data_IF_956878377499
#
_entry.id   IF_956878377499
#
_cell.length_a   1.000
_cell.length_b   1.000
_cell.length_c   1.000
_cell.angle_alpha   90.00
_cell.angle_beta   90.00
_cell.angle_gamma   90.00
#
_symmetry.space_group_name_H-M   'P 1'
#
loop_
_entity.id
_entity.type
_entity.pdbx_description
1 polymer ?
#
# COMPACT_ATOMS: atom_id res chain seq x y z
N UNK A 1 -2.18 1.02 -20.17
CA UNK A 1 -2.06 0.03 -19.33
C UNK A 1 -3.06 -0.76 -19.12
N UNK A 2 -2.34 -2.06 -18.61
CA UNK A 2 -3.30 -3.15 -18.18
C UNK A 2 -3.90 -3.36 -17.06
N UNK A 3 -3.60 -2.38 -16.03
CA UNK A 3 -2.98 -2.32 -14.62
C UNK A 3 -4.16 -1.16 -13.94
N UNK A 4 -5.08 -0.48 -15.47
CA UNK A 4 -6.67 0.14 -15.42
C UNK A 4 -7.64 -0.80 -15.84
N UNK A 5 -7.44 -1.80 -16.58
CA UNK A 5 -8.83 -2.70 -16.90
C UNK A 5 -8.46 -3.74 -15.31
N UNK A 6 -10.51 -3.79 -15.19
CA UNK A 6 -10.84 -4.58 -14.38
C UNK A 6 -10.86 -5.98 -14.85
N UNK A 7 -9.75 -6.66 -14.20
CA UNK A 7 -9.81 -8.17 -13.96
C UNK A 7 -10.39 -8.72 -12.92
N UNK A 8 -10.74 -9.63 -12.21
CA UNK A 8 -11.49 -10.34 -11.57
C UNK A 8 -10.02 -10.73 -10.23
N UNK A 9 -8.66 -10.07 -10.58
CA UNK A 9 -7.68 -10.69 -9.49
C UNK A 9 -7.25 -9.16 -9.08
N UNK A 10 -6.52 -8.87 -8.19
CA UNK A 10 -5.78 -8.09 -7.55
C UNK A 10 -4.93 -7.63 -8.59
N UNK A 11 -4.52 -6.15 -8.80
CA UNK A 11 -3.29 -5.87 -9.74
C UNK A 11 -2.71 -4.84 -9.30
N UNK A 12 -0.80 -5.90 -8.89
CA UNK A 12 0.00 -4.83 -8.28
C UNK A 12 1.21 -3.94 -8.83
N UNK A 13 1.16 -2.97 -8.27
CA UNK A 13 2.69 -1.75 -8.88
C UNK A 13 2.99 -1.44 -8.02
N UNK A 14 4.46 -2.06 -7.97
CA UNK A 14 5.15 -1.10 -6.67
C UNK A 14 6.26 -0.28 -7.74
N UNK A 15 6.71 0.91 -7.02
CA UNK A 15 7.60 1.83 -7.63
C UNK A 15 8.64 2.15 -6.29
N UNK A 16 9.28 1.30 -6.69
CA UNK A 16 10.96 1.60 -5.76
C UNK A 16 11.74 2.55 -6.19
N UNK A 17 12.09 3.33 -5.08
CA UNK A 17 12.78 4.81 -5.47
C UNK A 17 14.01 4.34 -5.21
N UNK A 18 14.92 5.65 -5.21
CA UNK A 18 16.70 5.27 -5.21
C UNK A 18 16.84 5.19 -3.67
N UNK A 19 17.18 4.51 -3.52
CA UNK A 19 17.45 4.41 -1.81
C UNK A 19 18.92 4.86 -0.87
N UNK A 20 18.94 6.01 -2.36
CA UNK A 20 20.36 7.01 -1.42
C UNK A 20 19.68 8.43 -1.48
N UNK A 21 20.17 9.19 -0.29
CA UNK A 21 19.60 10.69 0.06
C UNK A 21 18.24 10.75 0.37
N UNK A 22 18.09 10.84 1.58
CA UNK A 22 16.61 10.33 2.51
C UNK A 22 15.80 11.58 2.23
N UNK A 23 15.82 12.56 1.46
CA UNK A 23 15.13 14.00 1.69
C UNK A 23 14.49 13.99 0.34
N UNK A 24 14.91 13.82 -0.79
CA UNK A 24 14.20 14.69 -1.76
C UNK A 24 13.52 13.42 -2.58
N UNK A 25 14.13 12.28 -2.77
CA UNK A 25 13.63 11.00 -3.43
C UNK A 25 12.08 10.54 -2.75
N UNK A 26 12.73 10.58 -1.42
CA UNK A 26 11.30 9.82 -0.68
C UNK A 26 10.28 10.93 -0.98
N UNK A 27 10.60 12.50 -1.16
CA UNK A 27 9.38 13.67 -1.22
C UNK A 27 9.00 12.79 -2.32
N UNK A 28 9.58 12.65 -3.16
CA UNK A 28 9.28 12.88 -4.76
C UNK A 28 8.38 11.59 -4.91
N UNK A 29 8.61 10.10 -4.13
CA UNK A 29 8.27 9.30 -4.40
C UNK A 29 6.96 9.23 -3.86
N UNK A 30 6.86 9.71 -2.47
CA UNK A 30 5.27 10.02 -1.52
C UNK A 30 4.80 10.51 -2.61
N UNK A 31 4.93 11.35 -2.90
CA UNK A 31 4.27 12.44 -3.78
C UNK A 31 3.81 11.67 -5.06
N UNK A 32 4.21 10.50 -5.72
CA UNK A 32 3.45 9.52 -6.71
C UNK A 32 2.09 9.12 -5.35
N UNK A 33 2.08 8.65 -4.74
CA UNK A 33 1.19 8.18 -4.02
C UNK A 33 0.18 8.83 -3.37
N UNK A 34 0.37 10.24 -3.10
CA UNK A 34 -0.48 11.03 -2.59
C UNK A 34 -1.05 12.05 -3.86
N UNK A 35 -0.64 11.76 -5.03
CA UNK A 35 -1.26 12.07 -6.18
C UNK A 35 -2.11 11.12 -7.12
N UNK A 36 -1.72 10.03 -6.71
CA UNK A 36 -3.02 8.73 -7.08
C UNK A 36 -3.56 9.05 -6.09
N UNK A 37 -3.85 9.04 -5.12
CA UNK A 37 -5.02 9.66 -3.59
C UNK A 37 -5.52 10.66 -4.18
N UNK A 38 -5.15 11.58 -4.58
CA UNK A 38 -5.54 13.23 -4.53
C UNK A 38 -6.46 12.62 -6.26
N UNK A 39 -6.05 12.26 -6.94
CA UNK A 39 -6.54 11.89 -8.54
C UNK A 39 -8.15 11.19 -8.54
N UNK A 40 -7.38 9.50 -7.50
CA UNK A 40 -8.85 8.91 -7.23
C UNK A 40 -9.87 9.59 -6.73
N UNK A 41 -9.81 10.28 -5.82
CA UNK A 41 -10.63 10.78 -4.89
C UNK A 41 -11.41 12.20 -5.92
N UNK A 42 -10.79 12.56 -6.94
CA UNK A 42 -11.06 13.89 -7.68
C UNK A 42 -12.04 12.93 -9.00
N UNK A 43 -11.88 11.78 -8.87
CA UNK A 43 -12.33 10.88 -9.98
C UNK A 43 -13.32 9.83 -9.13
N UNK A 44 -14.01 10.33 -7.60
CA UNK A 44 -15.28 9.46 -6.81
C UNK A 44 -14.27 8.08 -7.27
N UNK A 45 -13.63 7.91 -7.46
CA UNK A 45 -13.12 6.42 -6.82
C UNK A 45 -12.83 5.93 -5.98
N UNK A 46 -13.02 4.96 -4.84
CA UNK A 46 -12.99 4.65 -3.72
C UNK A 46 -11.33 4.11 -3.46
N UNK A 47 -10.95 4.82 -2.47
CA UNK A 47 -9.48 4.42 -2.21
C UNK A 47 -9.11 4.43 -1.01
N UNK A 48 -8.23 3.47 -0.52
CA UNK A 48 -8.01 3.44 0.83
C UNK A 48 -6.04 3.42 0.79
N UNK A 49 -5.40 4.14 1.62
CA UNK A 49 -4.38 4.95 1.71
C UNK A 49 -3.60 4.81 3.29
N UNK A 50 -2.54 4.59 3.17
CA UNK A 50 -1.61 4.79 4.23
C UNK A 50 -0.55 4.96 4.01
N UNK A 51 0.37 6.03 4.45
CA UNK A 51 1.60 6.64 4.66
C UNK A 51 2.28 6.13 6.11
N UNK A 52 3.25 5.06 5.79
CA UNK A 52 3.91 4.57 6.93
C UNK A 52 4.95 5.25 7.08
N UNK A 53 4.71 5.64 8.90
CA UNK A 53 6.23 6.46 9.30
C UNK A 53 6.69 5.60 10.97
N UNK A 54 7.59 5.30 10.71
CA UNK A 54 8.35 5.14 12.45
C UNK A 54 8.55 6.30 12.81
N UNK A 55 7.45 6.56 13.67
CA UNK A 55 7.50 7.25 15.20
C UNK A 55 8.67 7.06 16.07
N UNK A 56 9.97 7.39 15.67
CA UNK A 56 10.99 6.72 16.46
C UNK A 56 10.95 7.37 17.75
N UNK A 57 10.28 8.32 18.54
CA UNK A 57 10.81 9.23 19.11
C UNK A 57 9.31 9.94 19.67
N UNK A 58 7.82 9.10 19.77
CA UNK A 58 7.03 9.77 20.53
C UNK A 58 5.76 8.26 21.27
N UNK A 59 5.86 7.09 20.80
CA UNK A 59 5.21 6.03 21.56
C UNK A 59 6.29 4.77 22.36
N UNK A 60 6.79 4.91 22.15
CA UNK A 60 7.66 3.72 23.00
C UNK A 60 7.46 3.96 24.53
N UNK A 61 6.51 5.47 25.10
CA UNK A 61 5.97 5.14 26.16
C UNK A 61 5.18 4.45 26.90
N UNK A 62 4.10 3.74 25.84
CA UNK A 62 2.97 3.09 26.12
C UNK A 62 2.99 1.99 25.98
N UNK A 63 3.61 1.04 25.07
CA UNK A 63 4.01 -0.18 25.39
C UNK A 63 5.60 -0.30 25.08
N UNK A 64 6.30 -1.20 26.49
CA UNK A 64 8.14 -0.54 26.76
C UNK A 64 8.56 -2.35 25.99
N UNK A 65 7.05 -3.03 25.35
CA UNK A 65 7.61 -4.41 25.46
C UNK A 65 7.61 -4.84 23.68
N UNK A 66 6.92 -4.04 22.78
CA UNK A 66 6.51 -4.20 21.46
C UNK A 66 7.39 -3.30 20.56
N UNK A 67 7.94 -4.21 19.26
CA UNK A 67 8.94 -3.02 18.64
C UNK A 67 8.44 -2.42 17.69
N UNK A 68 8.87 -1.27 17.65
CA UNK A 68 8.15 -0.36 16.82
C UNK A 68 7.54 -0.81 15.38
N UNK A 69 8.24 -1.37 14.44
CA UNK A 69 7.81 -1.99 13.45
C UNK A 69 6.79 -2.92 13.43
N UNK A 70 6.65 -3.72 14.34
CA UNK A 70 5.59 -4.64 15.06
C UNK A 70 4.10 -4.07 15.07
N UNK A 71 4.59 -2.88 16.11
CA UNK A 71 3.43 -2.01 16.01
C UNK A 71 3.03 -1.13 15.08
N UNK A 72 3.67 -0.25 14.24
CA UNK A 72 3.64 0.19 13.04
C UNK A 72 2.88 -0.71 11.68
N UNK A 73 3.32 -1.65 11.81
CA UNK A 73 2.51 -3.10 11.00
C UNK A 73 0.71 -3.51 11.52
N UNK A 74 0.90 -3.20 12.86
CA UNK A 74 -0.55 -3.53 13.82
C UNK A 74 -1.18 -2.10 13.72
N UNK A 75 -0.50 -1.05 13.33
CA UNK A 75 -1.21 0.45 13.14
C UNK A 75 -1.95 0.44 11.53
N UNK A 76 -0.88 -0.19 10.43
CA UNK A 76 -1.06 -0.12 8.73
C UNK A 76 -2.45 -1.09 8.99
N UNK A 77 -2.57 -2.01 9.16
CA UNK A 77 -3.73 -2.90 9.13
C UNK A 77 -4.73 -2.34 9.61
N UNK A 78 -4.87 -2.04 11.01
CA UNK A 78 -6.07 -1.08 11.74
C UNK A 78 -6.35 -0.73 10.96
N UNK A 79 -5.40 0.36 10.72
CA UNK A 79 -6.10 1.91 9.21
C UNK A 79 -6.63 1.42 8.22
N UNK A 80 -6.02 0.42 7.81
CA UNK A 80 -6.93 -0.39 6.20
C UNK A 80 -8.31 -0.91 6.93
N UNK A 81 -8.22 -2.11 7.47
CA UNK A 81 -10.10 -2.41 8.19
C UNK A 81 -10.74 -1.23 8.34
N UNK A 82 -9.73 -0.32 8.77
CA UNK A 82 -10.84 0.95 9.41
C UNK A 82 -11.10 1.85 8.22
N UNK A 83 -10.53 2.09 6.81
CA UNK A 83 -11.18 2.84 6.05
C UNK A 83 -11.73 1.31 4.89
N UNK A 84 -11.59 0.06 4.67
CA UNK A 84 -11.75 -0.36 4.33
C UNK A 84 -13.37 -0.88 4.47
N UNK A 85 -13.86 -0.25 5.81
CA UNK A 85 -15.76 -0.07 6.19
C UNK A 85 -16.00 0.76 5.37
N UNK A 86 -15.43 1.95 5.88
CA UNK A 86 -15.67 3.10 4.90
C UNK A 86 -15.49 3.47 3.40
N UNK A 87 -15.09 2.09 2.79
CA UNK A 87 -15.40 2.25 1.39
C UNK A 87 -16.78 0.99 1.05
N UNK A 88 -16.68 0.99 2.07
CA UNK A 88 -17.77 -0.34 1.63
C UNK A 88 -19.66 -0.01 1.01
N UNK A 89 -20.46 -1.03 0.48
CA UNK A 89 -21.52 -0.23 -0.30
C UNK A 89 -22.43 -0.10 1.53
N UNK A 90 -23.31 0.69 1.60
CA UNK A 90 -24.29 0.54 2.73
C UNK A 90 -25.22 -0.33 3.07
N UNK A 91 -25.12 -1.00 1.90
CA UNK A 91 -26.09 -2.97 1.87
C UNK A 91 -25.49 -3.53 1.24
N UNK A 92 -24.90 -4.25 1.82
CA UNK A 92 -24.48 -5.69 0.91
C UNK A 92 -24.65 -7.02 1.69
N UNK A 93 -25.40 -8.50 0.73
CA UNK A 93 -25.36 -9.45 1.78
C UNK A 93 -23.72 -9.85 1.90
N UNK A 94 -23.62 -10.74 2.99
CA UNK A 94 -22.39 -11.74 3.39
C UNK A 94 -22.69 -12.77 3.92
N UNK A 95 -21.64 -13.50 3.73
CA UNK A 95 -21.61 -14.93 4.73
C UNK A 95 -20.35 -15.04 6.03
N UNK A 96 -19.61 -13.80 5.57
CA UNK A 96 -18.83 -13.47 6.57
C UNK A 96 -19.31 -13.26 8.27
N UNK A 97 -18.65 -13.24 8.97
CA UNK A 97 -18.96 -12.73 10.64
C UNK A 97 -18.78 -11.54 10.43
N UNK A 98 -19.14 -10.34 10.29
CA UNK A 98 -19.35 -9.02 10.61
C UNK A 98 -19.87 -8.55 11.98
N UNK A 99 -19.72 -9.59 13.61
CA UNK A 99 -20.42 -9.06 14.31
C UNK A 99 -19.51 -8.51 15.15
N UNK A 100 -20.31 -7.49 16.44
CA UNK A 100 -19.32 -7.09 17.00
C UNK A 100 -18.24 -7.77 17.96
N UNK A 101 -18.64 -8.80 18.70
CA UNK A 101 -17.69 -9.62 19.07
C UNK A 101 -16.61 -9.92 18.19
N UNK A 102 -16.43 -10.02 17.21
CA UNK A 102 -15.32 -10.31 16.26
C UNK A 102 -14.45 -9.11 16.07
N UNK A 103 -14.68 -7.57 15.73
CA UNK A 103 -14.37 -6.62 16.00
C UNK A 103 -13.58 -6.11 17.25
N UNK A 104 -14.31 -6.64 18.24
CA UNK A 104 -13.79 -5.99 19.67
C UNK A 104 -12.65 -7.30 19.75
N UNK A 105 -12.50 -8.08 19.23
CA UNK A 105 -10.98 -8.87 19.32
C UNK A 105 -9.76 -8.01 18.93
N UNK A 106 -10.37 -6.70 17.73
CA UNK A 106 -8.83 -5.99 17.35
C UNK A 106 -8.61 -5.09 18.26
N UNK A 107 -7.80 -5.65 19.23
CA UNK A 107 -6.97 -4.63 20.25
C UNK A 107 -6.06 -3.66 20.05
N UNK A 108 -5.80 -3.83 18.74
CA UNK A 108 -4.47 -2.59 18.46
C UNK A 108 -3.32 -3.27 19.09
N UNK A 109 -3.32 -4.59 19.49
CA UNK A 109 -2.39 -5.51 19.73
C UNK A 109 -2.01 -6.26 19.14
N UNK A 110 -0.40 -6.51 18.72
CA UNK A 110 0.16 -7.90 17.96
C UNK A 110 -0.45 -8.87 18.34
N UNK A 111 -0.70 -9.18 19.00
CA UNK A 111 -1.90 -10.57 19.62
C UNK A 111 -3.11 -11.11 18.96
N UNK A 112 -3.32 -9.74 18.09
CA UNK A 112 -4.75 -9.81 17.18
C UNK A 112 -4.25 -9.79 16.02
N UNK A 113 -3.04 -9.96 15.67
CA UNK A 113 -2.77 -9.97 14.18
C UNK A 113 -3.49 -10.97 13.33
N UNK A 114 -3.45 -12.28 13.79
CA UNK A 114 -3.88 -13.18 12.72
C UNK A 114 -5.52 -12.48 13.02
N UNK A 115 -6.62 -12.54 13.58
CA UNK A 115 -8.19 -11.97 13.65
C UNK A 115 -7.71 -10.66 12.91
N UNK A 116 -7.14 -9.77 12.89
CA UNK A 116 -6.99 -8.38 11.91
C UNK A 116 -6.66 -9.11 10.45
N UNK A 117 -5.59 -10.10 10.23
CA UNK A 117 -5.76 -10.51 8.96
C UNK A 117 -6.91 -10.83 7.92
N UNK A 118 -7.63 -12.05 9.19
CA UNK A 118 -8.84 -12.33 8.69
C UNK A 118 -10.53 -11.32 8.26
N UNK A 119 -10.35 -10.32 9.56
CA UNK A 119 -11.13 -9.71 9.29
C UNK A 119 -10.44 -8.69 7.84
N UNK A 120 -9.46 -8.35 7.58
CA UNK A 120 -9.17 -7.32 6.60
C UNK A 120 -9.45 -8.63 5.50
N UNK A 121 -9.10 -9.72 5.24
CA UNK A 121 -9.67 -10.34 4.16
C UNK A 121 -11.11 -10.46 3.66
N UNK A 122 -11.63 -10.82 4.86
CA UNK A 122 -12.96 -10.92 4.15
C UNK A 122 -13.85 -9.85 3.94
N UNK A 123 -13.61 -8.39 4.90
CA UNK A 123 -13.63 -6.97 4.22
C UNK A 123 -13.23 -6.62 2.92
N UNK A 124 -11.97 -6.68 2.39
CA UNK A 124 -11.82 -6.74 1.14
C UNK A 124 -12.05 -7.63 -0.48
N UNK A 125 -12.66 -8.76 0.21
CA UNK A 125 -13.26 -9.54 -0.77
C UNK A 125 -15.23 -8.91 -1.06
N UNK A 126 -15.21 -8.16 0.13
CA UNK A 126 -16.81 -7.17 -0.01
C UNK A 126 -16.57 -6.16 -0.76
N UNK A 127 -14.96 -5.52 -1.02
CA UNK A 127 -14.57 -4.21 -1.70
C UNK A 127 -15.14 -4.35 -3.48
N UNK A 128 -15.69 -3.38 -4.12
CA UNK A 128 -15.93 -3.07 -5.00
C UNK A 128 -14.57 -3.15 -6.16
N UNK A 129 -14.15 -4.10 -6.84
CA UNK A 129 -12.71 -4.16 -7.64
C UNK A 129 -12.26 -3.46 -8.56
N UNK A 130 -12.97 -2.05 -8.41
CA UNK A 130 -12.79 -0.37 -8.77
C UNK A 130 -11.95 0.14 -8.06
N UNK A 131 -12.11 0.01 -6.93
CA UNK A 131 -11.09 0.66 -5.82
C UNK A 131 -9.19 0.57 -5.71
N UNK A 132 -9.07 1.55 -5.52
CA UNK A 132 -7.93 1.62 -4.86
C UNK A 132 -7.27 1.43 -3.74
N UNK A 133 -5.97 0.44 -3.28
CA UNK A 133 -5.30 0.30 -2.15
C UNK A 133 -4.30 0.68 -2.64
N UNK A 134 -3.50 2.09 -1.35
CA UNK A 134 -2.47 3.19 -1.81
C UNK A 134 -0.98 2.86 -0.24
N UNK A 135 0.05 1.77 -0.38
CA UNK A 135 0.60 1.97 0.90
C UNK A 135 2.20 2.54 0.63
N UNK A 136 2.43 3.73 1.05
CA UNK A 136 3.92 4.65 0.72
C UNK A 136 4.52 3.95 1.88
N UNK A 137 6.14 3.57 1.49
CA UNK A 137 6.99 3.46 3.05
C UNK A 137 6.84 1.93 3.19
N UNK A 138 6.36 0.84 2.77
CA UNK A 138 6.17 -0.13 4.00
C UNK A 138 7.44 -0.74 4.18
N UNK A 139 8.37 -0.28 3.48
CA UNK A 139 9.92 -0.73 3.41
C UNK A 139 10.44 -0.28 4.92
N UNK A 140 9.63 0.81 5.57
CA UNK A 140 10.21 1.35 6.93
C UNK A 140 9.83 0.34 8.17
N UNK A 141 8.95 -0.55 8.18
CA UNK A 141 8.40 -1.93 8.80
C UNK A 141 9.11 -2.78 8.76
N UNK A 142 10.00 -2.90 7.61
CA UNK A 142 10.53 -4.29 7.20
C UNK A 142 11.97 -4.92 8.24
N UNK A 143 11.61 -5.51 9.19
CA UNK A 143 12.18 -6.22 9.92
C UNK A 143 12.54 -7.42 10.23
N UNK A 144 13.59 -8.51 10.24
CA UNK A 144 13.61 -9.86 10.24
C UNK A 144 12.08 -10.30 11.70
N UNK A 145 11.71 -9.85 12.06
CA UNK A 145 10.62 -10.10 12.60
C UNK A 145 9.46 -9.75 12.59
N UNK A 146 9.12 -8.85 11.87
CA UNK A 146 7.75 -8.36 10.76
C UNK A 146 7.60 -8.95 9.88
N UNK A 147 8.82 -9.47 8.86
CA UNK A 147 8.84 -9.80 7.74
C UNK A 147 7.84 -10.94 7.26
N UNK A 148 7.72 -12.29 8.53
CA UNK A 148 6.79 -12.52 7.78
C UNK A 148 4.81 -12.61 7.98
N UNK A 149 4.82 -11.55 8.85
CA UNK A 149 3.84 -10.36 9.33
C UNK A 149 3.17 -9.57 7.73
N UNK A 150 4.32 -8.70 7.42
CA UNK A 150 4.10 -7.94 6.18
C UNK A 150 3.81 -9.09 5.18
N UNK A 151 4.76 -9.86 4.74
CA UNK A 151 4.27 -10.91 3.62
C UNK A 151 2.96 -11.64 3.82
N UNK A 152 2.13 -11.91 5.25
CA UNK A 152 0.68 -12.47 5.27
C UNK A 152 0.14 -11.09 5.08
N UNK A 153 0.37 -9.93 5.17
CA UNK A 153 -0.28 -8.92 4.72
C UNK A 153 -0.35 -8.47 3.25
N UNK A 154 0.48 -8.52 2.94
CA UNK A 154 0.40 -8.48 0.91
C UNK A 154 0.06 -9.89 0.56
N UNK A 155 -0.04 -11.34 1.08
CA UNK A 155 -1.14 -11.94 0.48
C UNK A 155 -2.11 -12.04 0.65
N UNK A 156 -2.84 -11.39 1.96
CA UNK A 156 -4.11 -10.91 2.53
C UNK A 156 -4.44 -9.98 0.79
N UNK A 157 -3.83 -8.77 0.96
CA UNK A 157 -4.07 -7.91 -0.15
C UNK A 157 -4.00 -8.59 -1.86
N UNK A 158 -3.17 -9.77 -2.40
CA UNK A 158 -3.14 -10.12 -3.11
C UNK A 158 -4.03 -10.78 -3.24
N UNK A 159 -5.04 -11.57 -2.33
CA UNK A 159 -6.25 -12.11 -2.63
C UNK A 159 -7.12 -11.31 -2.56
N UNK A 160 -7.38 -9.92 -2.82
CA UNK A 160 -8.09 -9.21 -3.12
C UNK A 160 -8.73 -8.97 -4.55
N UNK A 161 -9.60 -8.20 -4.87
CA UNK A 161 -9.77 -7.99 -6.49
C UNK A 161 -9.32 -5.98 -6.42
N UNK A 162 -8.48 -5.31 -5.61
CA UNK A 162 -8.14 -3.96 -5.72
C UNK A 162 -7.02 -3.81 -6.25
N UNK A 163 -7.25 -2.81 -7.02
CA UNK A 163 -5.85 -2.32 -7.50
C UNK A 163 -4.80 -1.98 -5.99
N UNK A 164 -3.19 -2.49 -6.47
CA UNK A 164 -3.01 -2.21 -5.23
C UNK A 164 -1.17 -1.29 -5.48
N UNK A 165 -0.92 -0.12 -5.03
CA UNK A 165 -0.18 0.19 -5.50
C UNK A 165 0.75 0.27 -4.23
N UNK A 166 2.19 0.03 -4.19
CA UNK A 166 3.53 0.42 -3.32
C UNK A 166 4.14 1.32 -3.30
N UNK A 167 4.79 2.11 -2.55
CA UNK A 167 5.85 2.89 -2.76
C UNK A 167 6.98 2.75 -1.63
N UNK A 168 8.01 2.97 -2.16
CA UNK A 168 9.33 2.91 -1.24
C UNK A 168 10.40 3.61 -1.45
N UNK A 169 11.17 4.48 -0.90
CA UNK A 169 12.09 5.22 -0.96
C UNK A 169 13.49 4.09 -0.58
N UNK A 170 13.32 2.93 -1.46
CA UNK A 170 14.40 1.90 -0.87
C UNK A 170 14.20 0.75 -1.37
N UNK A 171 14.41 -0.22 -1.50
CA UNK A 171 13.89 -1.94 -1.42
C UNK A 171 13.30 -2.21 0.17
N UNK A 172 12.35 -3.23 -0.16
CA UNK A 172 11.38 -3.75 0.96
C UNK A 172 11.80 -5.43 0.41
N UNK A 173 12.21 -6.02 1.00
CA UNK A 173 12.55 -7.34 1.65
C UNK A 173 11.14 -8.48 1.13
N UNK A 174 9.95 -7.91 1.74
CA UNK A 174 9.09 -8.52 2.17
C UNK A 174 8.16 -8.21 0.29
N UNK A 175 8.07 -7.24 -0.56
CA UNK A 175 8.21 -6.68 -1.45
C UNK A 175 8.86 -7.79 -2.30
N UNK A 176 10.29 -7.82 -2.11
CA UNK A 176 10.96 -8.41 -3.26
C UNK A 176 10.70 -9.78 -3.39
N UNK A 177 10.42 -10.28 -2.46
CA UNK A 177 9.84 -11.74 -2.04
C UNK A 177 8.23 -12.12 -2.72
N UNK A 178 7.34 -11.46 -2.57
CA UNK A 178 5.92 -11.18 -3.18
C UNK A 178 5.57 -10.67 -4.33
N UNK A 179 6.38 -9.60 -4.86
CA UNK A 179 6.34 -9.04 -6.11
C UNK A 179 6.76 -9.10 -7.19
N UNK A 180 6.40 -9.41 -8.54
CA UNK A 180 7.50 -10.06 -8.95
C UNK A 180 7.43 -8.73 -10.09
N UNK A 181 9.27 -8.61 -10.96
CA UNK A 181 9.89 -7.42 -11.74
C UNK A 181 8.67 -7.20 -12.97
N UNK A 182 7.39 -8.30 -13.16
CA UNK A 182 6.72 -7.20 -14.17
C UNK A 182 6.12 -6.39 -13.53
N UNK A 183 5.41 -6.55 -11.83
CA UNK A 183 4.85 -5.90 -11.69
C UNK A 183 5.47 -4.74 -10.61
N UNK A 184 6.81 -4.47 -10.94
CA UNK A 184 7.90 -3.44 -10.06
C UNK A 184 8.28 -2.47 -11.59
N UNK A 185 8.47 -1.20 -10.51
CA UNK A 185 9.04 0.07 -11.56
C UNK A 185 10.00 0.51 -10.63
N UNK A 186 11.28 0.73 -11.59
CA UNK A 186 12.42 1.29 -10.02
C UNK A 186 12.70 2.41 -11.25
N UNK A 187 12.72 3.47 -10.10
CA UNK A 187 12.91 5.27 -10.60
C UNK A 187 14.21 5.33 -9.96
N UNK A 188 15.27 5.24 -11.12
CA UNK A 188 16.79 6.07 -11.23
C UNK A 188 16.68 7.49 -10.55
N UNK A 189 17.91 7.48 -9.71
CA UNK A 189 17.73 9.02 -9.63
C UNK A 189 18.93 9.12 -11.03
N UNK A 190 18.18 10.18 -11.82
CA UNK A 190 19.05 10.52 -13.21
C UNK A 190 20.09 11.27 -12.49
N UNK A 191 21.19 11.28 -12.94
CA UNK A 191 22.49 12.10 -12.68
C UNK A 191 22.19 13.41 -13.30
N UNK A 192 22.34 15.17 -12.26
CA UNK A 192 21.97 15.80 -12.37
C UNK A 192 22.63 16.70 -13.49
N UNK A 193 22.06 16.14 -14.71
CA UNK A 193 22.82 17.06 -16.33
C UNK A 193 21.14 17.69 -16.16
N UNK A 194 22.20 19.32 -16.24
CA UNK A 194 21.25 20.59 -16.10
C UNK A 194 20.38 20.66 -17.13
N UNK A 195 19.15 21.21 -16.68
CA UNK A 195 17.84 21.59 -18.00
C UNK A 195 17.36 20.82 -17.35
N UNK A 196 15.73 21.03 -17.03
CA UNK A 196 14.38 20.93 -17.21
C UNK A 196 13.87 20.46 -18.49
N UNK A 197 12.63 19.98 -18.15
CA UNK A 197 11.60 19.45 -19.46
C UNK A 197 12.21 17.92 -20.10
N UNK A 198 12.87 16.72 -19.12
CA UNK A 198 13.05 15.59 -19.75
C UNK A 198 11.90 14.74 -19.16
N UNK A 199 11.58 14.74 -18.01
CA UNK A 199 10.23 13.79 -17.11
C UNK A 199 9.26 13.61 -17.47
N UNK A 200 8.22 14.74 -18.07
CA UNK A 200 7.30 14.33 -19.03
C UNK A 200 7.41 14.28 -20.16
N UNK A 201 9.16 14.86 -20.89
CA UNK A 201 8.88 13.99 -21.79
C UNK A 201 8.71 12.76 -22.50
N UNK A 202 9.52 12.16 -21.39
CA UNK A 202 9.73 10.58 -21.53
C UNK A 202 8.40 9.69 -21.34
N UNK A 203 7.46 10.20 -20.01
CA UNK A 203 6.32 9.87 -19.82
C UNK A 203 5.45 10.22 -21.23
N UNK A 204 5.31 11.08 -21.64
CA UNK A 204 4.60 11.40 -22.98
C UNK A 204 5.08 10.83 -23.64
N UNK A 205 6.80 10.88 -24.54
CA UNK A 205 6.82 9.97 -25.37
C UNK A 205 6.50 8.64 -25.49
N UNK A 206 6.52 7.97 -24.25
CA UNK A 206 6.03 6.62 -23.64
C UNK A 206 4.40 6.44 -23.60
N UNK A 207 3.95 7.52 -23.84
CA UNK A 207 2.35 7.63 -24.52
C UNK A 207 1.75 8.19 -25.75
N UNK A 208 2.49 8.64 -26.60
CA UNK A 208 2.71 8.96 -28.05
C UNK A 208 2.83 7.94 -29.23
N UNK A 209 4.11 6.93 -28.55
CA UNK A 209 4.37 5.92 -29.46
C UNK A 209 3.19 4.69 -29.55
N UNK A 210 2.37 4.88 -28.81
CA UNK A 210 1.29 3.40 -28.33
C UNK A 210 0.02 4.19 -28.95
N UNK A 211 -0.30 5.06 -29.30
CA UNK A 211 -1.57 5.86 -30.31
C UNK A 211 -1.58 5.37 -31.94
N UNK A 212 0.01 4.91 -32.32
CA UNK A 212 0.18 4.22 -33.84
C UNK A 212 -0.20 3.10 -34.07
N UNK A 213 -0.61 2.28 -32.96
CA UNK A 213 -0.49 1.04 -33.29
C UNK A 213 -2.42 0.77 -32.72
#
# INVERSE_FOLDING_TARGET
MEWSRGDSKAQFLWIEGPGTDVTDSERSISMVAARLVASASLAEVPVISYFCELLRSVQLQYYPASFPEEQAAVALASALIRQTVEVLLPKFDTNFDLSRPRFEQLNGTFQSWDVSMEVLADLLSLVPGTAFCVIDGIHWLDSQRADKYLRAFVEVLRNSTMKIMFTTSGRSGCLLEEIPVSETIQVMRMPAIGTQSLTEHLILEQFRKRRDL
#
